data_IF_082175981665
#
_entry.id   IF_082175981665
#
_cell.length_a   1.000
_cell.length_b   1.000
_cell.length_c   1.000
_cell.angle_alpha   90.00
_cell.angle_beta   90.00
_cell.angle_gamma   90.00
#
_symmetry.space_group_name_H-M   'P 1'
#
loop_
_entity.id
_entity.type
_entity.pdbx_description
1 polymer ?
#
# COMPACT_ATOMS: atom_id res chain seq x y z
N UNK A 1 -109.32 -8.77 36.27
CA UNK A 1 -108.77 -7.92 37.22
C UNK A 1 -107.52 -8.50 37.32
N UNK A 2 -106.52 -7.56 37.68
CA UNK A 2 -105.22 -7.50 38.47
C UNK A 2 -104.31 -8.10 37.43
N UNK A 3 -102.88 -8.10 37.49
CA UNK A 3 -102.37 -6.74 37.77
C UNK A 3 -100.96 -6.88 36.81
N UNK A 4 -100.40 -5.39 36.32
CA UNK A 4 -98.72 -5.43 35.90
C UNK A 4 -97.91 -5.67 37.15
N UNK A 5 -96.86 -6.22 36.81
CA UNK A 5 -95.93 -5.18 37.23
C UNK A 5 -94.29 -4.67 36.24
N UNK A 6 -93.84 -3.95 35.51
CA UNK A 6 -92.79 -3.46 34.87
C UNK A 6 -92.06 -3.97 35.97
N UNK A 7 -91.25 -4.66 34.77
CA UNK A 7 -89.83 -4.79 34.78
C UNK A 7 -88.37 -4.16 33.78
N UNK A 8 -88.43 -3.08 34.59
CA UNK A 8 -86.83 -2.24 34.18
C UNK A 8 -85.67 -3.21 33.76
N UNK A 9 -85.26 -3.42 32.42
CA UNK A 9 -84.19 -4.31 32.07
C UNK A 9 -82.76 -3.17 32.34
N UNK A 10 -82.10 -3.28 32.83
CA UNK A 10 -80.79 -2.12 33.09
C UNK A 10 -79.78 -2.90 32.38
N UNK A 11 -79.23 -2.43 30.71
CA UNK A 11 -78.21 -3.02 30.67
C UNK A 11 -76.38 -2.10 31.28
N UNK A 12 -75.97 -3.68 31.63
CA UNK A 12 -74.71 -3.25 32.09
C UNK A 12 -73.78 -2.51 30.96
N UNK A 13 -73.18 -1.85 31.35
CA UNK A 13 -72.51 -0.86 30.49
C UNK A 13 -70.67 -1.31 31.09
N UNK A 14 -70.48 -2.74 30.51
CA UNK A 14 -68.82 -3.42 31.46
C UNK A 14 -68.34 -3.88 30.45
N UNK A 15 -67.13 -3.48 30.10
CA UNK A 15 -66.25 -4.50 29.55
C UNK A 15 -65.98 -4.85 28.35
N UNK A 16 -65.89 -3.69 27.46
CA UNK A 16 -64.54 -4.58 25.88
C UNK A 16 -63.31 -4.26 26.51
N UNK A 17 -62.89 -5.76 27.11
CA UNK A 17 -61.53 -5.82 27.40
C UNK A 17 -60.98 -6.55 26.19
N UNK A 18 -60.63 -5.67 24.69
CA UNK A 18 -60.16 -5.55 23.91
C UNK A 18 -58.69 -6.16 23.98
N UNK A 19 -58.37 -7.20 24.42
CA UNK A 19 -56.76 -8.05 24.47
C UNK A 19 -56.38 -7.26 23.29
N UNK A 20 -55.13 -6.21 23.35
CA UNK A 20 -54.28 -5.83 22.64
C UNK A 20 -53.47 -6.54 22.44
N UNK A 21 -53.15 -7.52 21.28
CA UNK A 21 -51.97 -8.20 20.83
C UNK A 21 -50.68 -7.59 20.17
N UNK A 22 -50.14 -7.62 21.01
CA UNK A 22 -48.69 -6.71 20.76
C UNK A 22 -48.01 -7.25 19.53
N UNK A 23 -48.16 -5.78 18.58
CA UNK A 23 -47.98 -5.76 17.20
C UNK A 23 -46.55 -5.84 16.84
N UNK A 24 -46.40 -6.51 15.41
CA UNK A 24 -44.88 -7.76 15.11
C UNK A 24 -43.82 -6.57 15.29
N UNK A 25 -44.03 -5.38 15.87
CA UNK A 25 -42.71 -4.35 15.80
C UNK A 25 -42.23 -3.89 17.23
N UNK A 26 -42.59 -4.72 17.86
CA UNK A 26 -42.50 -4.58 19.66
C UNK A 26 -41.24 -4.30 20.11
N UNK A 27 -40.23 -4.42 19.44
CA UNK A 27 -39.26 -5.16 20.04
C UNK A 27 -38.00 -3.69 20.55
N UNK A 28 -38.94 -2.69 20.16
CA UNK A 28 -38.24 -1.02 20.62
C UNK A 28 -37.90 -1.14 21.77
N UNK A 29 -36.58 -1.70 22.34
CA UNK A 29 -35.35 -1.34 23.42
C UNK A 29 -35.70 0.37 23.34
N UNK A 30 -35.69 0.68 24.72
CA UNK A 30 -35.85 1.83 25.32
C UNK A 30 -34.75 3.13 24.88
N UNK A 31 -34.87 4.34 24.40
CA UNK A 31 -33.96 4.91 24.26
C UNK A 31 -32.61 4.87 25.45
N UNK A 32 -32.83 4.66 26.63
CA UNK A 32 -31.92 4.72 27.36
C UNK A 32 -31.21 3.69 27.63
N UNK A 33 -31.21 2.44 26.52
CA UNK A 33 -30.36 1.15 26.56
C UNK A 33 -29.47 1.40 25.45
N UNK A 34 -30.36 1.91 24.15
CA UNK A 34 -29.21 2.01 23.07
C UNK A 34 -28.51 2.89 22.93
N UNK A 35 -28.76 4.17 23.52
CA UNK A 35 -28.15 5.47 23.46
C UNK A 35 -26.62 5.27 23.68
N UNK A 36 -26.61 4.89 25.62
CA UNK A 36 -24.68 4.13 26.15
C UNK A 36 -23.93 2.76 24.57
N UNK A 37 -24.72 2.25 24.38
CA UNK A 37 -24.56 1.25 23.11
C UNK A 37 -23.65 1.76 22.30
N UNK A 38 -24.61 2.41 21.53
CA UNK A 38 -24.32 3.46 20.36
C UNK A 38 -22.93 4.61 21.07
N UNK A 39 -23.02 4.61 22.02
CA UNK A 39 -21.67 5.97 22.52
C UNK A 39 -20.08 5.05 22.21
N UNK A 40 -20.48 3.89 23.15
CA UNK A 40 -19.32 2.90 22.61
C UNK A 40 -18.70 2.66 21.49
N UNK A 41 -19.79 2.09 20.61
CA UNK A 41 -19.61 1.81 19.23
C UNK A 41 -18.76 2.99 18.60
N UNK A 42 -19.68 4.49 18.97
CA UNK A 42 -18.87 5.55 17.62
C UNK A 42 -17.28 5.77 18.51
N UNK A 43 -17.28 5.56 19.92
CA UNK A 43 -15.37 5.66 20.46
C UNK A 43 -14.70 4.25 19.49
N UNK A 44 -15.15 3.18 19.84
CA UNK A 44 -14.60 1.75 19.09
C UNK A 44 -14.17 2.10 17.66
N UNK A 45 -15.04 2.79 16.80
CA UNK A 45 -14.64 2.84 15.29
C UNK A 45 -13.89 4.42 15.19
N UNK A 46 -14.27 5.34 16.11
CA UNK A 46 -12.88 6.48 16.36
C UNK A 46 -11.88 5.73 16.63
N UNK A 47 -11.73 5.05 17.59
CA UNK A 47 -10.18 4.33 17.88
C UNK A 47 -9.53 3.96 16.84
N UNK A 48 -10.12 2.92 16.29
CA UNK A 48 -9.42 1.86 15.17
C UNK A 48 -9.52 3.51 14.08
N UNK A 49 -10.16 4.19 13.42
CA UNK A 49 -10.02 4.79 12.28
C UNK A 49 -8.43 5.55 12.74
N UNK A 50 -8.40 6.16 13.84
CA UNK A 50 -7.25 7.10 13.99
C UNK A 50 -5.94 6.28 14.78
N UNK A 51 -6.10 5.00 14.68
CA UNK A 51 -5.11 4.37 14.99
C UNK A 51 -4.57 2.86 13.57
N UNK A 52 -5.70 3.36 12.68
CA UNK A 52 -5.19 3.57 10.67
C UNK A 52 -4.63 4.99 10.69
N UNK A 53 -5.20 5.73 11.36
CA UNK A 53 -4.54 7.18 10.68
C UNK A 53 -3.01 7.13 11.09
N UNK A 54 -3.27 7.05 12.55
CA UNK A 54 -1.40 6.68 13.06
C UNK A 54 -0.43 5.75 12.30
N UNK A 55 -0.95 4.60 11.42
CA UNK A 55 -0.16 3.70 11.13
C UNK A 55 -0.15 3.82 9.39
N UNK A 56 -0.88 5.09 8.98
CA UNK A 56 -0.78 4.91 7.63
C UNK A 56 0.80 5.86 7.78
N UNK A 57 1.87 5.02 6.88
CA UNK A 57 2.84 5.46 6.70
C UNK A 57 2.54 6.76 5.62
N UNK A 58 2.80 8.05 5.88
CA UNK A 58 2.61 9.20 4.88
C UNK A 58 3.31 8.87 3.54
N UNK A 59 2.80 8.52 2.71
CA UNK A 59 3.18 8.18 1.70
C UNK A 59 4.13 9.72 0.75
N UNK A 60 5.13 10.14 0.77
CA UNK A 60 5.51 11.18 1.10
C UNK A 60 5.18 11.25 -0.66
N UNK A 61 4.91 12.00 -1.29
CA UNK A 61 4.72 13.01 -2.70
C UNK A 61 6.29 13.13 -2.97
N UNK A 62 6.40 12.27 -4.05
CA UNK A 62 8.06 12.01 -4.17
C UNK A 62 8.20 13.66 -4.98
N UNK A 63 9.02 14.42 -3.64
CA UNK A 63 9.58 15.96 -4.53
C UNK A 63 9.94 15.43 -5.76
N UNK A 64 9.21 15.99 -6.31
CA UNK A 64 10.33 16.46 -8.20
C UNK A 64 11.22 16.34 -8.38
N UNK A 65 12.69 16.28 -8.08
CA UNK A 65 13.52 15.96 -7.93
C UNK A 65 14.45 17.16 -9.16
N UNK A 66 15.09 18.28 -9.00
CA UNK A 66 15.24 19.08 -9.79
C UNK A 66 16.54 18.58 -10.67
N UNK A 67 16.58 18.75 -11.96
CA UNK A 67 17.55 17.85 -12.68
C UNK A 67 18.84 18.01 -12.16
N UNK A 68 19.53 17.13 -11.95
CA UNK A 68 20.77 17.22 -12.02
C UNK A 68 21.78 16.47 -12.55
N UNK A 69 22.75 17.45 -12.84
CA UNK A 69 23.75 17.09 -14.38
C UNK A 69 24.52 15.60 -14.06
N UNK A 70 23.94 15.00 -15.10
CA UNK A 70 25.07 13.77 -14.96
C UNK A 70 26.59 13.79 -14.84
N UNK A 71 28.10 12.70 -14.34
CA UNK A 71 29.79 13.28 -14.25
C UNK A 71 30.12 14.21 -15.83
N UNK A 72 28.96 13.24 -17.07
CA UNK A 72 29.52 13.78 -18.44
C UNK A 72 29.00 15.15 -19.07
N UNK A 73 28.10 15.82 -18.06
CA UNK A 73 27.35 17.25 -18.15
C UNK A 73 26.03 16.67 -19.02
N UNK A 74 25.39 15.65 -19.57
CA UNK A 74 24.26 15.73 -19.64
C UNK A 74 23.26 16.12 -18.27
N UNK A 75 21.68 16.26 -18.70
CA UNK A 75 20.68 16.48 -17.55
C UNK A 75 20.55 14.98 -17.61
N UNK A 76 20.45 14.40 -16.19
CA UNK A 76 19.82 13.22 -15.28
C UNK A 76 18.63 13.15 -15.77
N UNK A 77 17.86 12.12 -16.51
CA UNK A 77 16.12 12.39 -16.51
C UNK A 77 15.40 12.97 -15.34
N UNK A 78 14.67 13.89 -15.63
CA UNK A 78 13.85 14.10 -14.55
C UNK A 78 12.92 13.07 -13.44
N UNK A 79 13.18 11.99 -14.55
CA UNK A 79 12.11 10.97 -13.65
C UNK A 79 13.63 9.57 -13.56
N UNK A 80 13.47 9.89 -11.51
CA UNK A 80 14.67 8.47 -11.43
C UNK A 80 14.19 8.15 -10.13
N UNK A 81 13.47 7.22 -10.48
CA UNK A 81 12.83 6.15 -9.18
C UNK A 81 13.72 4.90 -8.76
N UNK A 82 13.72 4.66 -7.48
CA UNK A 82 14.08 3.47 -7.29
C UNK A 82 13.13 2.05 -6.70
N UNK A 83 13.08 1.28 -6.84
CA UNK A 83 11.87 0.74 -6.53
C UNK A 83 12.50 -0.95 -6.41
N UNK A 84 12.22 -1.29 -5.02
CA UNK A 84 12.87 -2.93 -4.20
C UNK A 84 12.14 -4.07 -5.00
N UNK A 85 12.38 -5.45 -5.40
CA UNK A 85 11.62 -6.20 -5.83
C UNK A 85 12.54 -7.89 -5.72
N UNK A 86 11.86 -8.49 -5.46
CA UNK A 86 12.38 -10.34 -5.52
C UNK A 86 11.54 -10.71 -5.83
N UNK A 87 12.11 -11.67 -6.41
CA UNK A 87 11.51 -13.25 -7.61
C UNK A 87 11.53 -14.34 -6.39
N UNK A 88 10.85 -15.38 -6.11
CA UNK A 88 11.34 -16.24 -5.73
C UNK A 88 10.23 -17.43 -6.85
N UNK A 89 10.96 -18.54 -6.58
CA UNK A 89 10.16 -19.90 -7.09
C UNK A 89 10.71 -21.17 -6.36
N UNK A 90 9.39 -21.56 -5.59
CA UNK A 90 9.69 -22.66 -4.80
C UNK A 90 10.47 -22.86 -3.62
N UNK A 91 10.58 -21.45 -3.25
CA UNK A 91 10.46 -20.60 -2.02
C UNK A 91 12.10 -20.34 -2.13
N UNK A 92 12.82 -20.15 -2.83
CA UNK A 92 14.51 -19.97 -3.37
C UNK A 92 14.21 -18.58 -4.26
N UNK A 93 15.07 -17.62 -3.51
CA UNK A 93 15.20 -16.38 -3.99
C UNK A 93 16.28 -16.61 -5.43
N UNK A 94 15.35 -15.75 -6.70
CA UNK A 94 16.24 -15.94 -7.76
C UNK A 94 17.40 -14.65 -7.38
N UNK A 95 18.43 -15.22 -7.99
CA UNK A 95 19.71 -13.99 -7.70
C UNK A 95 19.98 -13.52 -9.14
N UNK A 96 19.36 -12.37 -9.13
CA UNK A 96 19.92 -11.23 -9.80
C UNK A 96 20.99 -11.05 -9.97
N UNK A 97 22.06 -11.16 -8.77
CA UNK A 97 22.99 -10.97 -8.72
C UNK A 97 24.39 -11.59 -9.73
N UNK A 98 23.65 -12.25 -10.53
CA UNK A 98 24.96 -13.02 -11.95
C UNK A 98 24.78 -12.10 -12.96
N UNK A 99 26.04 -12.47 -13.78
CA UNK A 99 26.44 -11.88 -14.97
C UNK A 99 25.27 -12.22 -15.93
N UNK A 100 24.87 -11.09 -16.39
CA UNK A 100 23.43 -10.95 -17.42
C UNK A 100 22.77 -9.56 -17.11
N UNK A 101 21.90 -10.01 -15.84
CA UNK A 101 21.38 -8.84 -15.85
C UNK A 101 21.88 -7.35 -15.47
N UNK A 102 22.70 -7.04 -14.93
CA UNK A 102 23.18 -6.11 -14.84
C UNK A 102 23.63 -4.77 -15.73
N UNK A 103 23.26 -3.97 -15.63
CA UNK A 103 24.09 -2.65 -16.34
C UNK A 103 25.37 -2.07 -15.48
N UNK A 104 26.15 -1.82 -16.47
CA UNK A 104 27.35 -0.57 -15.78
C UNK A 104 26.75 0.72 -16.26
N UNK A 105 27.19 1.30 -15.22
CA UNK A 105 27.04 3.19 -15.29
C UNK A 105 27.20 3.41 -16.79
N UNK A 106 26.68 3.96 -17.55
CA UNK A 106 27.00 4.44 -19.11
C UNK A 106 26.79 3.33 -19.86
N UNK A 107 26.43 1.91 -20.02
CA UNK A 107 26.50 0.72 -20.35
C UNK A 107 25.04 0.27 -19.90
N UNK A 108 23.70 0.91 -20.03
CA UNK A 108 22.55 0.63 -19.54
C UNK A 108 22.16 -0.59 -20.38
N UNK A 109 21.55 -1.74 -20.03
CA UNK A 109 20.81 -2.99 -20.83
C UNK A 109 19.83 -2.31 -21.49
N UNK A 110 19.04 -1.74 -20.71
CA UNK A 110 17.67 -0.30 -21.13
C UNK A 110 17.74 0.60 -20.10
N UNK A 111 17.86 1.65 -21.29
CA UNK A 111 18.43 3.42 -20.92
C UNK A 111 16.88 3.55 -19.97
N UNK A 112 15.74 3.28 -20.01
CA UNK A 112 14.67 3.68 -19.68
C UNK A 112 14.91 2.93 -18.54
N UNK A 113 14.71 1.69 -17.87
CA UNK A 113 14.83 0.18 -16.61
C UNK A 113 15.63 -0.21 -16.42
N UNK A 114 16.30 -0.52 -15.86
CA UNK A 114 17.83 -1.37 -15.04
C UNK A 114 17.86 -1.49 -13.57
N UNK A 115 19.33 -2.90 -13.71
CA UNK A 115 19.37 -3.00 -12.39
C UNK A 115 21.12 -2.45 -12.54
N UNK A 116 21.59 -2.59 -11.07
CA UNK A 116 23.22 -2.45 -11.51
C UNK A 116 24.00 -2.63 -10.15
N UNK A 117 25.42 -2.73 -9.90
CA UNK A 117 25.56 -2.98 -8.72
C UNK A 117 25.52 -2.19 -7.96
N UNK A 118 25.89 -2.10 -6.42
CA UNK A 118 25.58 -3.49 -5.45
C UNK A 118 24.53 -3.71 -5.30
N UNK A 119 23.39 -3.60 -6.15
CA UNK A 119 21.75 -3.41 -5.79
C UNK A 119 21.41 -4.28 -6.69
N UNK A 120 21.06 -5.36 -7.17
CA UNK A 120 20.43 -6.18 -7.98
C UNK A 120 19.31 -6.70 -7.73
N UNK A 121 18.90 -5.90 -6.85
CA UNK A 121 17.41 -6.04 -5.72
C UNK A 121 16.08 -4.84 -5.99
N UNK A 122 17.57 -3.81 -6.38
CA UNK A 122 17.07 -2.07 -6.81
C UNK A 122 16.67 -2.02 -8.08
N UNK A 123 15.33 -2.10 -8.73
CA UNK A 123 15.53 -1.27 -9.99
C UNK A 123 15.22 0.10 -10.11
N UNK A 124 15.93 0.56 -11.03
CA UNK A 124 16.10 1.85 -11.61
C UNK A 124 15.30 2.32 -12.64
N UNK A 125 14.54 3.48 -12.61
CA UNK A 125 13.48 3.95 -13.66
C UNK A 125 14.07 5.22 -13.90
N UNK A 126 14.29 5.47 -15.46
CA UNK A 126 14.26 6.82 -15.96
C UNK A 126 13.47 7.42 -17.32
N UNK A 127 12.11 6.74 -17.20
CA UNK A 127 11.01 6.73 -17.82
C UNK A 127 9.44 6.76 -16.89
N UNK A 128 8.90 7.94 -16.85
CA UNK A 128 7.37 7.60 -16.22
C UNK A 128 6.68 6.15 -16.95
N UNK A 129 5.48 6.02 -16.55
CA UNK A 129 4.72 4.93 -16.91
C UNK A 129 5.90 3.43 -17.12
N UNK A 130 6.93 3.58 -17.15
CA UNK A 130 7.71 2.09 -17.27
C UNK A 130 6.97 1.11 -16.27
N UNK A 131 6.60 -0.03 -17.02
CA UNK A 131 5.98 -1.29 -15.83
C UNK A 131 7.04 -2.57 -15.65
N UNK A 132 6.15 -3.21 -14.85
CA UNK A 132 7.19 -4.58 -14.16
C UNK A 132 7.46 -4.83 -15.65
N UNK A 133 6.39 -5.13 -16.47
CA UNK A 133 6.71 -6.16 -17.87
C UNK A 133 7.65 -5.85 -18.36
N UNK A 134 7.52 -4.53 -18.73
CA UNK A 134 9.06 -3.97 -20.06
C UNK A 134 9.98 -4.28 -19.04
N UNK A 135 10.28 -4.12 -17.82
CA UNK A 135 11.58 -4.28 -16.82
C UNK A 135 12.09 -6.23 -16.96
N UNK A 136 11.12 -6.33 -17.12
CA UNK A 136 11.26 -8.11 -16.63
C UNK A 136 11.52 -8.66 -18.30
N UNK A 137 10.66 -8.30 -19.12
CA UNK A 137 11.09 -8.08 -20.49
C UNK A 137 13.15 -7.89 -20.98
N UNK A 138 13.34 -6.91 -20.35
CA UNK A 138 14.37 -6.00 -20.67
C UNK A 138 15.44 -6.72 -20.56
N UNK A 139 15.41 -8.29 -19.38
CA UNK A 139 16.36 -9.21 -18.47
C UNK A 139 15.88 -10.26 -19.62
N UNK A 140 15.28 -10.53 -20.17
CA UNK A 140 15.15 -11.79 -21.32
C UNK A 140 13.58 -13.02 -20.72
N UNK A 141 12.71 -12.22 -19.33
CA UNK A 141 11.55 -12.79 -18.42
C UNK A 141 10.67 -12.61 -19.43
N UNK A 142 9.51 -13.47 -19.52
CA UNK A 142 8.07 -13.11 -19.94
C UNK A 142 7.19 -13.63 -18.83
N UNK A 143 6.44 -12.33 -18.43
CA UNK A 143 5.14 -12.56 -17.30
C UNK A 143 3.76 -12.79 -18.28
N UNK A 144 2.93 -13.32 -17.26
CA UNK A 144 1.40 -13.57 -17.79
C UNK A 144 0.89 -13.82 -16.20
N UNK A 145 -0.58 -13.53 -15.77
CA UNK A 145 -1.06 -13.60 -14.61
C UNK A 145 -0.86 -15.44 -14.29
N UNK A 146 -0.66 -16.41 -15.15
CA UNK A 146 -0.39 -17.48 -14.52
C UNK A 146 0.66 -17.93 -15.22
N UNK A 147 1.91 -17.45 -15.70
CA UNK A 147 3.19 -18.12 -15.91
C UNK A 147 4.36 -17.11 -15.98
N UNK A 148 5.27 -17.36 -15.57
CA UNK A 148 6.71 -16.98 -15.17
C UNK A 148 7.45 -17.89 -16.34
N UNK A 149 8.29 -17.34 -17.24
CA UNK A 149 9.49 -17.56 -18.26
C UNK A 149 10.42 -17.11 -17.71
N UNK A 150 11.64 -17.86 -17.46
CA UNK A 150 12.88 -17.24 -17.19
C UNK A 150 14.03 -17.42 -18.74
N UNK A 151 14.69 -16.51 -18.62
CA UNK A 151 15.71 -16.33 -19.53
C UNK A 151 16.23 -17.40 -20.32
N UNK A 152 16.45 -18.32 -19.60
CA UNK A 152 16.87 -19.87 -20.48
C UNK A 152 15.86 -20.84 -21.15
N UNK A 153 14.46 -19.85 -20.98
CA UNK A 153 13.46 -20.60 -21.39
C UNK A 153 12.96 -21.33 -20.14
N UNK A 154 13.14 -21.74 -19.47
CA UNK A 154 12.30 -22.74 -18.23
C UNK A 154 10.81 -21.65 -18.34
N UNK A 155 10.02 -22.46 -18.35
CA UNK A 155 8.85 -21.72 -17.90
C UNK A 155 7.99 -22.80 -16.05
N UNK A 156 7.34 -21.65 -15.48
CA UNK A 156 6.34 -22.23 -14.81
C UNK A 156 5.06 -21.43 -14.89
N UNK A 157 4.19 -22.67 -14.71
CA UNK A 157 2.76 -22.30 -14.84
C UNK A 157 1.58 -22.68 -13.56
N UNK A 158 1.05 -21.83 -13.21
CA UNK A 158 -0.48 -21.95 -12.54
C UNK A 158 -0.52 -23.61 -12.72
N UNK A 159 -0.66 -24.84 -11.78
CA UNK A 159 -1.16 -25.80 -12.07
C UNK A 159 -0.46 -26.84 -10.76
N UNK A 160 -1.26 -27.99 -10.93
CA UNK A 160 -0.57 -28.96 -9.64
C UNK A 160 -0.48 -28.67 -7.89
N UNK A 161 -1.09 -27.70 -7.72
CA UNK A 161 -0.82 -26.64 -6.30
C UNK A 161 0.23 -25.73 -6.19
N UNK A 162 0.81 -25.35 -7.44
CA UNK A 162 1.92 -24.16 -7.36
C UNK A 162 1.10 -23.28 -8.06
N UNK A 163 1.41 -22.19 -7.77
CA UNK A 163 0.46 -20.63 -8.11
C UNK A 163 1.47 -19.97 -8.54
N UNK A 164 1.76 -18.63 -8.78
CA UNK A 164 2.26 -17.76 -9.33
C UNK A 164 1.73 -16.28 -8.50
N UNK A 165 1.72 -15.24 -7.67
CA UNK A 165 1.42 -14.52 -6.95
C UNK A 165 2.28 -13.61 -7.21
N UNK A 166 1.36 -12.21 -7.14
CA UNK A 166 2.03 -10.86 -6.86
C UNK A 166 1.70 -10.26 -5.72
N UNK A 167 2.88 -9.26 -4.58
CA UNK A 167 2.77 -8.71 -4.04
C UNK A 167 3.31 -7.14 -4.20
N UNK A 168 2.65 -6.08 -4.26
CA UNK A 168 2.62 -4.66 -4.57
C UNK A 168 2.67 -4.30 -3.07
N UNK A 169 3.48 -3.86 -2.75
CA UNK A 169 3.54 -3.10 -0.84
C UNK A 169 3.03 -3.59 0.13
N UNK A 170 3.24 -4.96 -0.22
CA UNK A 170 2.46 -6.08 0.82
C UNK A 170 1.07 -6.59 0.20
N UNK A 171 0.66 -5.97 -0.70
CA UNK A 171 -0.84 -6.55 -0.73
C UNK A 171 -0.85 -7.16 -2.45
N UNK A 172 -1.67 -8.31 -2.06
CA UNK A 172 -1.72 -9.56 -3.22
C UNK A 172 -2.75 -8.61 -4.16
N UNK A 173 -1.89 -8.76 -5.69
CA UNK A 173 -2.48 -8.25 -6.83
C UNK A 173 -2.73 -9.43 -7.89
N UNK A 174 -3.66 -9.63 -8.30
CA UNK A 174 -3.57 -10.66 -9.68
C UNK A 174 -2.71 -10.52 -10.83
N UNK A 175 -2.85 -9.17 -11.15
CA UNK A 175 -1.90 -8.80 -12.56
C UNK A 175 -0.89 -7.54 -11.93
N UNK A 176 0.60 -8.20 -12.66
CA UNK A 176 1.57 -7.32 -12.06
C UNK A 176 1.95 -6.69 -13.77
N UNK A 177 2.20 -7.31 -14.44
CA UNK A 177 2.53 -6.95 -15.88
C UNK A 177 2.35 -5.52 -16.04
N UNK A 178 1.35 -4.76 -16.25
CA UNK A 178 0.56 -3.41 -16.36
C UNK A 178 0.66 -2.49 -15.14
N UNK A 179 1.13 -2.98 -14.27
CA UNK A 179 1.26 -1.86 -13.10
C UNK A 179 2.77 -1.17 -13.12
N UNK A 180 2.95 0.18 -12.88
CA UNK A 180 3.77 1.19 -13.16
C UNK A 180 4.58 0.84 -11.91
N UNK A 181 6.04 0.95 -11.74
CA UNK A 181 7.16 0.91 -11.44
C UNK A 181 7.27 2.19 -10.37
N UNK A 182 6.93 2.12 -9.20
CA UNK A 182 7.03 3.32 -8.48
C UNK A 182 7.82 3.44 -7.84
N UNK A 183 8.23 4.93 -7.28
CA UNK A 183 9.60 5.35 -6.62
C UNK A 183 9.00 4.39 -5.38
N UNK A 184 9.94 4.26 -4.30
CA UNK A 184 10.34 3.54 -3.11
C UNK A 184 9.33 2.50 -2.94
N UNK A 185 8.86 1.81 -4.15
CA UNK A 185 7.84 0.87 -3.99
C UNK A 185 8.52 -0.48 -3.32
N UNK A 186 7.74 -1.58 -3.19
CA UNK A 186 7.68 -3.02 -3.25
C UNK A 186 7.38 -3.71 -4.05
N UNK A 187 7.90 -4.69 -5.10
CA UNK A 187 7.01 -5.76 -5.64
C UNK A 187 7.89 -7.02 -4.97
N UNK A 188 7.13 -8.39 -4.81
CA UNK A 188 7.47 -9.73 -4.39
C UNK A 188 6.69 -10.74 -5.86
N UNK A 189 7.65 -10.84 -6.59
CA UNK A 189 6.80 -11.94 -7.58
C UNK A 189 7.35 -13.36 -6.83
N UNK A 190 6.57 -14.36 -6.46
CA UNK A 190 6.68 -15.37 -6.20
C UNK A 190 5.75 -16.77 -6.82
N UNK A 191 6.15 -17.69 -7.00
CA UNK A 191 6.02 -19.59 -8.02
C UNK A 191 5.87 -20.19 -6.88
N UNK A 192 5.26 -21.07 -6.61
CA UNK A 192 5.24 -22.15 -5.41
C UNK A 192 4.25 -22.78 -5.23
N UNK A 193 3.86 -23.45 -3.81
CA UNK A 193 2.87 -24.29 -3.21
C UNK A 193 2.42 -23.15 -1.96
N UNK A 194 3.17 -22.22 -1.72
CA UNK A 194 3.24 -21.56 -0.27
C UNK A 194 1.69 -20.54 -0.52
N UNK A 195 0.87 -20.86 0.43
CA UNK A 195 -0.21 -20.04 0.62
C UNK A 195 0.45 -18.22 0.62
N UNK A 196 -0.50 -17.55 0.10
CA UNK A 196 -0.17 -16.18 0.71
C UNK A 196 0.23 -15.64 1.82
N UNK A 197 0.04 -16.19 2.88
CA UNK A 197 -0.12 -15.48 4.25
C UNK A 197 1.21 -16.13 5.10
N UNK A 198 1.75 -17.07 4.20
CA UNK A 198 3.19 -17.56 4.36
C UNK A 198 3.99 -17.10 3.61
N UNK A 199 3.94 -16.29 2.57
CA UNK A 199 4.20 -16.03 1.53
C UNK A 199 4.78 -14.51 2.05
N UNK A 200 4.02 -13.65 2.30
CA UNK A 200 4.04 -12.88 3.55
C UNK A 200 4.47 -12.60 5.07
N UNK A 201 4.81 -13.83 5.15
CA UNK A 201 5.26 -13.99 6.39
C UNK A 201 7.08 -14.35 6.33
N UNK A 202 7.74 -15.08 5.54
CA UNK A 202 8.59 -15.78 4.90
C UNK A 202 9.50 -14.31 4.03
N UNK A 203 8.80 -14.49 2.80
CA UNK A 203 9.55 -14.44 1.54
C UNK A 203 9.43 -12.45 1.37
N UNK A 204 8.39 -12.33 1.77
CA UNK A 204 8.12 -10.75 1.63
C UNK A 204 9.14 -9.51 2.75
N UNK A 205 9.31 -10.17 3.79
CA UNK A 205 10.39 -9.51 4.84
C UNK A 205 11.60 -9.46 3.77
N UNK A 206 12.12 -10.48 3.28
CA UNK A 206 13.25 -10.31 2.17
C UNK A 206 13.68 -9.20 1.20
N UNK A 207 12.02 -8.92 0.82
CA UNK A 207 12.34 -7.01 -0.14
C UNK A 207 12.24 -6.28 0.79
N UNK A 208 13.73 -6.08 0.78
CA UNK A 208 14.26 -4.97 1.97
C UNK A 208 14.01 -3.59 1.26
N UNK A 209 14.81 -2.61 2.07
CA UNK A 209 14.67 -1.12 1.50
C UNK A 209 15.81 -0.56 1.21
N UNK A 210 17.21 -1.02 0.15
CA UNK A 210 17.89 -0.58 -0.33
C UNK A 210 17.59 0.25 -1.22
N UNK A 211 16.84 1.14 -1.53
CA UNK A 211 16.18 2.08 -2.45
C UNK A 211 16.01 3.23 -1.66
N UNK A 212 16.11 3.05 -0.29
CA UNK A 212 16.23 4.15 0.73
C UNK A 212 17.50 4.03 1.36
N UNK A 213 17.95 4.74 0.37
CA UNK A 213 19.77 5.14 0.95
C UNK A 213 19.88 6.52 0.95
N UNK A 214 20.90 6.78 2.46
CA UNK A 214 20.52 8.16 2.52
C UNK A 214 21.83 9.01 1.46
N UNK A 215 21.87 8.53 0.84
CA UNK A 215 22.80 9.17 -0.60
C UNK A 215 21.75 9.79 -1.63
N UNK A 216 20.20 9.19 -1.80
CA UNK A 216 19.26 9.80 -2.20
C UNK A 216 18.52 11.28 -1.34
N UNK A 217 18.59 11.03 0.10
CA UNK A 217 18.11 11.75 1.09
C UNK A 217 19.36 12.96 1.32
N UNK A 218 20.52 13.41 1.00
CA UNK A 218 21.59 14.14 0.83
C UNK A 218 21.32 15.27 0.13
N UNK A 219 20.87 15.40 -0.66
CA UNK A 219 20.15 16.54 -1.72
C UNK A 219 19.20 17.44 -0.84
N UNK A 220 18.54 16.83 -0.05
CA UNK A 220 17.27 18.30 0.58
C UNK A 220 18.38 18.90 1.68
N UNK A 221 19.03 18.61 2.68
CA UNK A 221 19.78 18.97 3.57
C UNK A 221 20.21 19.78 3.13
N UNK A 222 21.43 20.37 2.24
CA UNK A 222 22.42 21.59 1.96
C UNK A 222 21.54 22.33 2.15
N UNK A 223 20.59 22.87 1.26
CA UNK A 223 19.59 24.08 1.76
C UNK A 223 19.02 24.95 2.81
N UNK A 224 19.37 24.03 3.78
CA UNK A 224 19.18 24.53 4.80
C UNK A 224 20.20 25.06 6.26
N UNK A 225 21.31 25.15 5.68
CA UNK A 225 22.09 25.94 6.63
C UNK A 225 23.04 27.01 5.94
N UNK A 226 22.85 27.95 4.88
CA UNK A 226 23.19 28.74 4.65
C UNK A 226 22.42 30.26 4.59
N UNK A 227 21.49 30.22 5.97
CA UNK A 227 20.63 31.35 6.31
C UNK A 227 20.81 31.46 7.92
N UNK A 228 22.02 31.28 8.60
CA UNK A 228 22.60 31.92 9.85
C UNK A 228 23.77 32.38 9.47
N UNK A 229 24.40 32.87 9.12
CA UNK A 229 25.19 33.53 9.38
C UNK A 229 25.36 35.21 8.77
N UNK A 230 24.63 35.81 8.55
CA UNK A 230 24.59 37.10 8.46
C UNK A 230 23.56 38.37 9.51
N UNK A 231 24.00 38.32 10.58
CA UNK A 231 23.63 39.40 11.65
C UNK A 231 24.38 39.14 13.02
N UNK A 232 25.74 40.13 12.16
CA UNK A 232 26.33 40.59 13.39
C UNK A 232 27.09 41.29 12.72
N UNK A 233 26.95 42.84 12.66
CA UNK A 233 27.76 44.21 12.16
C UNK A 233 28.09 44.55 13.29
N UNK A 234 29.38 45.06 13.16
CA UNK A 234 30.22 45.75 14.51
C UNK A 234 29.81 47.00 14.79
N UNK A 235 29.38 47.38 16.27
CA UNK A 235 29.42 48.85 16.67
C UNK A 235 30.80 49.00 16.55
N UNK A 236 31.12 50.29 16.00
CA UNK A 236 32.36 50.86 16.01
C UNK A 236 31.78 52.25 17.51
N UNK A 237 32.30 51.70 18.40
CA UNK A 237 32.21 52.69 19.93
C UNK A 237 33.81 53.65 19.11
N UNK A 238 33.51 55.32 19.30
CA UNK A 238 34.02 56.26 19.33
C UNK A 238 33.74 56.48 20.66
N UNK A 239 35.75 57.44 21.12
CA UNK A 239 35.79 58.11 21.90
C UNK A 239 36.56 57.14 23.69
N UNK A 240 37.38 57.33 24.35
CA UNK A 240 38.04 58.82 24.01
C UNK A 240 39.44 58.49 24.06
#
# INVERSE_FOLDING_TARGET
MNDEPTIEHEVPEDEEDSLLEPGPWDWYLSPKIWLPGLGVLLLAVTAVAFGWWLNSDDSSVAATEAPVLAPDGTFRQPVHWHSDFALFIRGEQFNFAQDGFWSTEGEEKNPYVHIHEPRPTVVHVHREQTTWDEFLSSLGFSLTDNSLTLPDGTKYMNGNGETLKFFVNGTRIDTLMFQDIADLGKVLITFGPESADEVLQVQWPTVTRPAFHPSCARTASRHSLSLSRAARAPVRARGR
#
